data_IF_294821064507
#
_entry.id   IF_294821064507
#
_cell.length_a   1.000
_cell.length_b   1.000
_cell.length_c   1.000
_cell.angle_alpha   90.00
_cell.angle_beta   90.00
_cell.angle_gamma   90.00
#
_symmetry.space_group_name_H-M   'P 1'
#
loop_
_entity.id
_entity.type
_entity.pdbx_description
1 polymer ?
#
# COMPACT_ATOMS: atom_id res chain seq x y z
N UNK A 1 71.38 -47.39 6.26
CA UNK A 1 70.84 -46.17 7.62
C UNK A 1 69.91 -46.02 6.30
N UNK A 2 69.89 -45.61 4.62
CA UNK A 2 68.69 -45.19 4.32
C UNK A 2 67.52 -45.95 3.85
N UNK A 3 67.85 -47.15 3.56
CA UNK A 3 67.12 -48.28 2.95
C UNK A 3 66.26 -48.89 4.00
N UNK A 4 65.98 -48.59 5.61
CA UNK A 4 65.15 -48.73 6.25
C UNK A 4 64.28 -47.74 6.87
N UNK A 5 65.00 -45.99 6.72
CA UNK A 5 64.18 -45.42 6.51
C UNK A 5 62.82 -45.35 5.32
N UNK A 6 63.44 -45.69 4.13
CA UNK A 6 62.89 -45.82 3.06
C UNK A 6 61.37 -47.05 3.10
N UNK A 7 61.87 -47.85 3.77
CA UNK A 7 61.12 -49.06 3.82
C UNK A 7 59.93 -49.03 5.08
N UNK A 8 60.25 -48.28 5.70
CA UNK A 8 59.16 -47.96 6.79
C UNK A 8 58.30 -46.45 6.57
N UNK A 9 58.56 -45.67 5.48
CA UNK A 9 57.47 -44.84 4.39
C UNK A 9 57.03 -45.86 4.25
N UNK A 10 57.29 -46.43 3.14
CA UNK A 10 56.89 -47.50 2.22
C UNK A 10 55.72 -48.56 3.10
N UNK A 11 55.66 -48.56 4.44
CA UNK A 11 54.66 -49.31 5.66
C UNK A 11 53.80 -48.91 5.55
N UNK A 12 54.22 -47.43 6.11
CA UNK A 12 53.22 -46.12 6.49
C UNK A 12 52.59 -45.58 5.62
N UNK A 13 53.08 -45.31 4.60
CA UNK A 13 51.80 -45.01 2.95
C UNK A 13 51.25 -46.32 2.96
N UNK A 14 51.34 -47.60 2.46
CA UNK A 14 50.55 -49.07 2.68
C UNK A 14 49.68 -48.70 3.37
N UNK A 15 49.86 -48.58 4.80
CA UNK A 15 48.78 -48.24 6.22
C UNK A 15 47.77 -47.26 5.82
N UNK A 16 48.17 -46.00 5.26
CA UNK A 16 47.63 -44.85 4.90
C UNK A 16 46.86 -45.28 3.40
N UNK A 17 47.20 -46.08 2.74
CA UNK A 17 46.32 -46.45 1.96
C UNK A 17 45.20 -47.54 2.08
N UNK A 18 45.21 -48.28 2.85
CA UNK A 18 44.51 -49.13 3.50
C UNK A 18 43.21 -48.76 3.99
N UNK A 19 43.62 -47.49 4.90
CA UNK A 19 42.75 -46.47 5.56
C UNK A 19 42.04 -45.50 4.67
N UNK A 20 42.53 -45.46 3.72
CA UNK A 20 42.12 -44.65 2.72
C UNK A 20 41.25 -45.36 2.11
N UNK A 21 40.93 -46.56 1.90
CA UNK A 21 39.95 -47.47 1.39
C UNK A 21 38.99 -47.91 2.25
N UNK A 22 39.36 -47.74 3.32
CA UNK A 22 38.61 -48.40 4.41
C UNK A 22 37.33 -47.27 4.56
N UNK A 23 37.71 -45.55 4.32
CA UNK A 23 37.38 -44.35 4.48
C UNK A 23 36.44 -44.46 3.44
N UNK A 24 36.76 -44.75 1.95
CA UNK A 24 36.14 -44.80 0.68
C UNK A 24 34.80 -45.81 0.47
N UNK A 25 35.11 -46.74 1.18
CA UNK A 25 33.95 -47.70 1.53
C UNK A 25 32.59 -46.93 2.61
N UNK A 26 33.34 -46.78 3.43
CA UNK A 26 32.27 -46.10 4.40
C UNK A 26 31.51 -45.14 4.08
N UNK A 27 32.42 -44.10 3.04
CA UNK A 27 31.49 -42.91 2.26
C UNK A 27 30.57 -43.66 1.39
N UNK A 28 30.88 -44.72 0.70
CA UNK A 28 29.60 -45.33 -0.34
C UNK A 28 29.09 -45.92 0.79
N UNK A 29 29.63 -46.38 1.27
CA UNK A 29 27.75 -47.14 2.98
C UNK A 29 27.22 -46.23 3.18
N UNK A 30 27.45 -45.36 3.23
CA UNK A 30 26.76 -43.89 3.77
C UNK A 30 25.96 -43.15 2.61
N UNK A 31 26.45 -43.39 1.39
CA UNK A 31 25.87 -42.59 0.20
C UNK A 31 24.33 -43.79 -0.41
N UNK A 32 25.26 -44.75 0.23
CA UNK A 32 23.88 -45.91 -0.05
C UNK A 32 22.94 -45.85 0.58
N UNK A 33 23.33 -46.00 1.85
CA UNK A 33 22.45 -46.12 3.02
C UNK A 33 21.72 -44.36 3.42
N UNK A 34 21.63 -43.57 2.74
CA UNK A 34 21.12 -42.26 2.60
C UNK A 34 19.82 -42.63 2.35
N UNK A 35 18.61 -42.68 3.66
CA UNK A 35 17.23 -42.86 3.22
C UNK A 35 16.72 -41.98 2.09
N UNK A 36 15.90 -42.97 0.89
CA UNK A 36 15.45 -41.96 -0.07
C UNK A 36 14.55 -40.43 0.77
N UNK A 37 13.73 -41.15 1.58
CA UNK A 37 13.16 -40.08 2.63
C UNK A 37 14.51 -39.09 3.02
N UNK A 38 15.56 -38.38 2.92
CA UNK A 38 16.30 -38.13 3.37
C UNK A 38 16.39 -36.94 1.99
N UNK A 39 16.72 -37.66 0.70
CA UNK A 39 16.68 -36.87 -0.83
C UNK A 39 15.51 -36.04 -0.71
N UNK A 40 13.62 -36.96 -0.64
CA UNK A 40 12.72 -36.57 -0.46
C UNK A 40 12.75 -35.40 0.43
N UNK A 41 12.78 -35.39 1.64
CA UNK A 41 13.09 -34.22 2.75
C UNK A 41 13.84 -33.19 2.26
N UNK A 42 14.85 -33.27 1.10
CA UNK A 42 15.39 -31.82 0.73
C UNK A 42 14.96 -31.34 -0.18
N UNK A 43 14.58 -32.29 -1.32
CA UNK A 43 13.43 -31.23 -1.94
C UNK A 43 12.18 -30.70 -1.63
N UNK A 44 11.43 -31.91 -0.92
CA UNK A 44 10.40 -30.60 0.12
C UNK A 44 10.88 -29.27 0.82
N UNK A 45 12.12 -29.36 1.33
CA UNK A 45 12.36 -28.46 1.81
C UNK A 45 12.76 -27.17 0.88
N UNK A 46 13.39 -27.48 -0.07
CA UNK A 46 13.61 -26.67 -1.14
C UNK A 46 11.85 -26.22 -2.30
N UNK A 47 11.64 -26.99 -2.07
CA UNK A 47 9.70 -26.34 -2.38
C UNK A 47 9.41 -25.49 -1.67
N UNK A 48 9.46 -25.97 0.09
CA UNK A 48 8.96 -25.15 1.39
C UNK A 48 9.54 -23.74 1.30
N UNK A 49 10.54 -23.66 0.85
CA UNK A 49 11.63 -22.29 1.12
C UNK A 49 11.42 -21.22 -0.16
N UNK A 50 11.16 -21.83 -1.49
CA UNK A 50 10.53 -21.60 -2.58
C UNK A 50 9.08 -20.48 -2.50
N UNK A 51 8.45 -21.81 -1.76
CA UNK A 51 6.55 -21.16 -1.42
C UNK A 51 6.57 -19.61 -0.58
N UNK A 52 7.64 -19.92 0.29
CA UNK A 52 7.44 -19.09 1.72
C UNK A 52 8.05 -17.65 0.84
N UNK A 53 9.37 -18.14 0.05
CA UNK A 53 9.74 -16.96 -0.77
C UNK A 53 8.40 -16.03 -1.87
N UNK A 54 7.71 -16.87 -2.64
CA UNK A 54 6.90 -16.42 -3.23
C UNK A 54 5.56 -15.91 -2.58
N UNK A 55 4.85 -16.22 -1.22
CA UNK A 55 4.15 -15.65 -0.65
C UNK A 55 4.45 -14.75 -0.41
N UNK A 56 5.75 -14.21 0.32
CA UNK A 56 5.99 -12.87 0.71
C UNK A 56 6.55 -11.70 -0.37
N UNK A 57 7.05 -12.51 -1.52
CA UNK A 57 6.51 -11.54 -2.60
C UNK A 57 5.68 -11.18 -3.14
N UNK A 58 4.52 -11.92 -3.09
CA UNK A 58 3.05 -11.67 -3.35
C UNK A 58 2.54 -10.74 -2.41
N UNK A 59 2.85 -11.14 -0.98
CA UNK A 59 2.04 -10.13 -0.25
C UNK A 59 2.97 -8.89 0.00
N UNK A 60 3.87 -8.68 -0.43
CA UNK A 60 4.80 -6.91 -0.52
C UNK A 60 4.21 -6.38 -1.45
N UNK A 61 3.74 -6.97 -2.41
CA UNK A 61 3.07 -6.77 -3.52
C UNK A 61 1.41 -6.46 -3.43
N UNK A 62 0.58 -6.84 -2.18
CA UNK A 62 -0.32 -6.51 -2.18
C UNK A 62 -0.48 -5.62 -1.23
N UNK A 63 0.58 -5.34 -0.47
CA UNK A 63 0.52 -4.12 0.51
C UNK A 63 0.99 -3.00 -0.61
N UNK A 64 2.05 -2.83 -1.41
CA UNK A 64 2.38 -1.79 -2.26
C UNK A 64 1.20 -1.82 -3.07
N UNK A 65 0.10 -2.42 -3.76
CA UNK A 65 -0.86 -1.85 -4.24
C UNK A 65 -1.73 -1.39 -3.86
N UNK A 66 -2.21 -1.89 -2.80
CA UNK A 66 -3.23 -1.28 -1.68
C UNK A 66 -2.59 -0.18 -1.27
N UNK A 67 -1.79 0.41 -1.01
CA UNK A 67 -1.04 1.23 -0.73
C UNK A 67 -1.41 2.34 -1.66
N UNK A 68 -0.54 2.72 -3.14
CA UNK A 68 -0.95 3.58 -4.47
C UNK A 68 -2.52 3.35 -4.34
N UNK A 69 -3.55 2.49 -4.41
CA UNK A 69 -4.86 2.86 -4.44
C UNK A 69 -5.80 3.55 -3.67
N UNK A 70 -5.10 3.29 -2.40
CA UNK A 70 -5.84 4.27 -1.03
C UNK A 70 -5.38 5.65 -0.77
N UNK A 71 -4.18 5.75 -1.72
CA UNK A 71 -3.62 6.91 -1.67
C UNK A 71 -4.46 7.86 -3.02
N UNK A 72 -4.39 7.16 -4.12
CA UNK A 72 -5.23 7.76 -5.04
C UNK A 72 -6.58 7.96 -5.05
N UNK A 73 -7.41 7.35 -4.01
CA UNK A 73 -8.51 7.15 -3.82
C UNK A 73 -8.88 8.39 -2.50
N UNK A 74 -7.35 8.70 -1.82
CA UNK A 74 -7.66 9.81 -0.52
C UNK A 74 -7.44 11.31 -1.53
N UNK A 75 -6.61 11.46 -2.81
CA UNK A 75 -6.80 12.88 -3.34
C UNK A 75 -7.42 12.89 -4.03
N UNK A 76 -8.20 12.14 -4.69
CA UNK A 76 -9.72 12.72 -5.52
C UNK A 76 -10.52 12.79 -4.38
N UNK A 77 -10.78 11.87 -3.41
CA UNK A 77 -12.17 12.26 -2.11
C UNK A 77 -11.70 13.63 -1.51
N UNK A 78 -10.38 14.15 -1.61
CA UNK A 78 -9.51 15.67 -1.01
C UNK A 78 -9.93 16.32 -2.09
N UNK A 79 -9.65 16.59 -3.34
CA UNK A 79 -9.85 17.60 -4.67
C UNK A 79 -11.61 17.75 -4.77
N UNK A 80 -12.42 16.64 -4.43
CA UNK A 80 -13.81 16.56 -4.87
C UNK A 80 -14.41 17.18 -3.35
N UNK A 81 -14.00 17.20 -2.35
CA UNK A 81 -14.32 18.07 -1.17
C UNK A 81 -14.09 19.61 -1.51
N UNK A 82 -12.78 19.79 -1.94
CA UNK A 82 -12.59 21.21 -2.58
C UNK A 82 -13.29 21.63 -3.35
N UNK A 83 -13.29 21.10 -4.02
CA UNK A 83 -14.14 21.37 -5.60
C UNK A 83 -15.66 22.17 -5.28
N UNK A 84 -16.22 20.95 -3.81
CA UNK A 84 -17.60 21.11 -3.34
C UNK A 84 -17.61 22.17 -2.58
N UNK A 85 -16.42 22.56 -1.35
CA UNK A 85 -16.09 23.63 -1.07
C UNK A 85 -16.34 25.19 -1.64
N UNK A 86 -15.73 24.80 -2.91
CA UNK A 86 -15.57 26.40 -3.97
C UNK A 86 -16.99 26.75 -4.38
N UNK A 87 -17.53 25.04 -5.27
CA UNK A 87 -19.11 25.68 -5.21
C UNK A 87 -20.02 25.98 -4.41
N UNK A 88 -19.63 25.74 -3.46
CA UNK A 88 -20.75 26.19 -2.27
C UNK A 88 -20.59 27.66 -2.13
N UNK A 89 -18.95 28.12 -1.68
CA UNK A 89 -18.59 29.17 -1.96
C UNK A 89 -19.20 30.56 -2.96
N UNK A 90 -19.38 30.19 -4.07
CA UNK A 90 -19.74 30.85 -5.75
C UNK A 90 -21.05 30.67 -5.21
N UNK A 91 -22.11 29.79 -4.76
CA UNK A 91 -23.49 29.49 -4.75
C UNK A 91 -23.77 30.41 -3.70
N UNK A 92 -23.33 31.16 -2.40
CA UNK A 92 -23.51 32.42 -1.18
C UNK A 92 -23.04 33.65 -2.29
N UNK A 93 -22.09 33.67 -2.78
CA UNK A 93 -21.88 34.50 -3.53
C UNK A 93 -22.82 35.01 -4.24
N UNK A 94 -23.60 34.05 -5.36
CA UNK A 94 -24.28 34.59 -6.01
C UNK A 94 -25.63 34.98 -5.17
N UNK A 95 -25.90 33.94 -5.04
CA UNK A 95 -27.09 34.31 -3.55
C UNK A 95 -27.20 35.35 -3.05
N UNK A 96 -26.10 35.84 -2.49
CA UNK A 96 -26.35 37.30 -1.82
C UNK A 96 -25.95 38.52 -2.56
N UNK A 97 -25.44 38.28 -4.01
CA UNK A 97 -25.77 39.37 -5.22
C UNK A 97 -26.92 39.67 -5.29
N UNK A 98 -27.43 38.09 -6.23
CA UNK A 98 -29.02 38.14 -6.33
C UNK A 98 -30.47 39.06 -5.80
N UNK A 99 -29.82 38.64 -3.98
CA UNK A 99 -30.64 39.02 -3.34
C UNK A 99 -30.26 40.77 -2.97
N UNK A 100 -29.13 41.59 -3.28
CA UNK A 100 -29.10 42.99 -3.30
C UNK A 100 -29.25 43.26 -4.74
N UNK A 101 -29.12 43.14 -5.61
CA UNK A 101 -29.75 43.50 -6.94
C UNK A 101 -31.41 43.31 -7.94
N UNK A 102 -31.70 42.65 -6.42
CA UNK A 102 -33.27 42.63 -6.81
C UNK A 102 -34.61 42.54 -5.53
N UNK A 103 -33.34 42.79 -4.67
CA UNK A 103 -34.12 42.50 -3.26
C UNK A 103 -35.54 44.00 -2.52
N UNK A 104 -34.42 45.07 -2.77
CA UNK A 104 -34.71 46.00 -2.77
C UNK A 104 -36.07 47.00 -3.70
N UNK A 105 -36.78 47.73 -3.32
CA UNK A 105 -38.02 48.24 -4.28
C UNK A 105 -38.41 49.72 -3.55
N UNK A 106 -37.75 50.48 -3.97
CA UNK A 106 -37.70 51.97 -3.59
C UNK A 106 -38.64 52.45 -4.48
N UNK A 107 -39.64 52.72 -4.86
CA UNK A 107 -40.47 53.85 -5.98
C UNK A 107 -41.45 54.55 -5.50
N UNK A 108 -41.85 55.83 -5.82
CA UNK A 108 -42.16 56.52 -5.42
C UNK A 108 -43.39 56.66 -6.75
N UNK A 109 -44.88 56.07 -6.21
CA UNK A 109 -46.15 56.14 -7.01
C UNK A 109 -46.92 57.50 -6.05
N UNK A 110 -47.54 57.92 -7.48
CA UNK A 110 -48.52 59.03 -7.40
C UNK A 110 -49.87 58.19 -7.43
N UNK A 111 -50.89 58.67 -6.12
CA UNK A 111 -52.18 57.90 -6.27
C UNK A 111 -52.98 59.20 -5.89
N UNK A 112 -53.78 59.12 -6.69
CA UNK A 112 -55.07 60.63 -6.55
C UNK A 112 -54.25 61.69 -6.13
N UNK A 113 -53.47 61.86 -6.89
CA UNK A 113 -52.28 63.33 -6.86
C UNK A 113 -51.61 63.80 -5.81
N UNK A 114 -51.59 62.50 -4.36
CA UNK A 114 -50.63 62.41 -3.58
C UNK A 114 -49.26 61.48 -3.80
N UNK A 115 -47.97 61.64 -3.55
CA UNK A 115 -46.92 60.98 -3.70
C UNK A 115 -46.78 60.11 -2.54
N UNK A 116 -46.48 58.43 -2.56
CA UNK A 116 -46.52 57.43 -1.84
C UNK A 116 -44.69 56.88 -2.23
N UNK A 117 -43.92 56.81 -1.13
CA UNK A 117 -43.21 56.11 -1.41
C UNK A 117 -42.81 54.37 -0.84
N UNK A 118 -43.15 53.83 -2.10
CA UNK A 118 -43.01 52.42 -1.09
C UNK A 118 -41.60 51.78 -1.26
N UNK A 119 -40.88 51.51 0.03
CA UNK A 119 -39.60 51.01 0.43
C UNK A 119 -40.13 49.34 0.29
N UNK A 120 -39.36 48.45 -0.21
CA UNK A 120 -39.77 47.01 0.78
C UNK A 120 -38.19 46.50 0.55
N UNK A 121 -38.23 45.50 1.51
CA UNK A 121 -36.49 45.13 1.85
C UNK A 121 -36.84 43.66 1.87
N UNK A 122 -35.76 42.94 1.42
CA UNK A 122 -36.43 41.17 1.26
C UNK A 122 -35.25 41.07 2.38
N UNK A 123 -35.73 39.65 3.65
CA UNK A 123 -35.02 39.76 4.32
C UNK A 123 -34.13 38.06 3.70
N UNK A 124 -33.20 37.92 3.62
CA UNK A 124 -33.06 36.25 3.31
C UNK A 124 -32.42 35.87 4.37
N UNK A 125 -32.76 34.75 4.51
CA UNK A 125 -32.36 33.63 5.80
C UNK A 125 -31.54 31.97 4.95
N UNK A 126 -30.01 32.41 5.20
CA UNK A 126 -29.47 30.95 4.64
C UNK A 126 -29.27 30.29 5.83
N UNK A 127 -29.83 28.61 5.25
CA UNK A 127 -29.79 27.71 6.29
C UNK A 127 -28.65 27.22 6.02
N UNK A 128 -27.29 26.54 6.69
CA UNK A 128 -26.59 25.22 7.18
C UNK A 128 -27.00 24.32 7.82
N UNK A 129 -26.71 22.99 7.56
CA UNK A 129 -27.70 21.84 8.18
C UNK A 129 -28.63 22.32 9.34
N UNK A 130 -29.85 22.73 8.48
CA UNK A 130 -30.69 22.93 9.16
C UNK A 130 -30.72 24.08 10.24
N UNK A 131 -29.73 24.95 10.36
CA UNK A 131 -29.76 25.95 11.40
C UNK A 131 -29.61 26.92 10.91
N UNK A 132 -30.09 28.31 10.75
CA UNK A 132 -29.95 29.29 10.11
C UNK A 132 -28.69 30.66 10.37
N UNK A 133 -27.78 30.61 9.48
CA UNK A 133 -26.60 31.55 9.99
C UNK A 133 -26.75 32.85 9.89
N UNK A 134 -26.73 33.63 10.88
CA UNK A 134 -26.98 34.97 11.40
C UNK A 134 -25.65 35.76 10.83
#
# INVERSE_FOLDING_TARGET
MSDQVMQEKIKLLQEKLTELKEIKSLMKDIEDDLPMELEDLMIQLKDLKKQVKDRRDEHLKLILEENVDYSEYRERVQLAKEEIAQAKLELFTIASNQTREHGDLDQTVVVDGAPFRLQTQKEVAVYLNGKAIK
#
